data_IF_497226124284
#
_entry.id   IF_497226124284
#
_cell.length_a   1.000
_cell.length_b   1.000
_cell.length_c   1.000
_cell.angle_alpha   90.00
_cell.angle_beta   90.00
_cell.angle_gamma   90.00
#
_symmetry.space_group_name_H-M   'P 1'
#
loop_
_entity.id
_entity.type
_entity.pdbx_description
1 polymer ?
#
# COMPACT_ATOMS: atom_id res chain seq x y z
N UNK A 1 -14.86 -1.42 1.05
CA UNK A 1 -14.50 -1.95 -0.60
C UNK A 1 -12.57 -1.48 -0.40
N UNK A 2 -11.69 -2.59 -0.53
CA UNK A 2 -10.27 -2.79 -0.40
C UNK A 2 -9.48 -1.90 -1.62
N UNK A 3 -8.92 -1.10 -1.72
CA UNK A 3 -7.71 -0.87 -2.59
C UNK A 3 -6.70 -0.77 -2.19
N UNK A 4 -5.88 -1.98 -3.03
CA UNK A 4 -4.67 -1.63 -3.14
C UNK A 4 -3.41 -1.27 -3.74
N UNK A 5 -2.57 -0.87 -3.38
CA UNK A 5 -1.53 0.21 -4.22
C UNK A 5 -0.50 -0.68 -4.47
N UNK A 6 -0.67 -0.66 -6.22
CA UNK A 6 0.51 -1.64 -6.67
C UNK A 6 1.82 -1.25 -6.33
N UNK A 7 2.88 -2.36 -6.48
CA UNK A 7 2.36 -3.73 -7.15
C UNK A 7 1.62 -4.70 -5.61
N UNK A 8 2.73 -4.28 -4.64
CA UNK A 8 2.40 -5.49 -3.65
C UNK A 8 1.38 -5.36 -2.75
N UNK A 9 0.52 -4.46 -2.75
CA UNK A 9 -0.37 -3.60 -1.84
C UNK A 9 -1.88 -4.31 -2.69
N UNK A 10 -2.07 -4.36 -4.22
CA UNK A 10 -2.93 -4.44 -4.78
C UNK A 10 -2.73 -6.12 -4.36
N UNK A 11 -1.53 -6.95 -4.70
CA UNK A 11 -1.91 -8.85 -4.43
C UNK A 11 -2.33 -8.52 -2.58
N UNK A 12 -1.80 -7.93 -1.58
CA UNK A 12 -2.13 -7.83 -0.57
C UNK A 12 -3.74 -8.03 -0.59
N UNK A 13 -4.60 -6.90 -0.99
CA UNK A 13 -6.02 -6.57 -0.96
C UNK A 13 -6.63 -7.49 -1.43
N UNK A 14 -5.93 -8.49 -2.49
CA UNK A 14 -6.56 -9.54 -3.53
C UNK A 14 -6.80 -10.79 -2.05
N UNK A 15 -5.42 -11.23 -1.28
CA UNK A 15 -5.26 -12.09 -0.28
C UNK A 15 -6.68 -11.76 0.96
N UNK A 16 -6.54 -10.53 1.43
CA UNK A 16 -7.07 -9.61 2.18
C UNK A 16 -8.33 -9.86 2.16
N UNK A 17 -9.15 -9.82 0.57
CA UNK A 17 -10.55 -9.62 0.67
C UNK A 17 -10.85 -11.55 0.56
N UNK A 18 -10.27 -12.07 0.07
CA UNK A 18 -10.78 -13.63 -0.39
C UNK A 18 -10.76 -14.55 1.68
N UNK A 19 -9.80 -13.75 2.37
CA UNK A 19 -9.77 -14.14 3.81
C UNK A 19 -11.28 -13.40 4.30
N UNK A 20 -11.29 -12.45 4.27
CA UNK A 20 -12.52 -11.79 4.86
C UNK A 20 -13.90 -11.98 4.10
N UNK A 21 -14.06 -12.31 3.19
CA UNK A 21 -14.96 -13.14 2.41
C UNK A 21 -15.37 -14.31 3.20
N UNK A 22 -14.25 -15.68 3.59
CA UNK A 22 -14.09 -16.54 4.60
C UNK A 22 -14.97 -16.52 5.74
N UNK A 23 -14.54 -15.34 6.23
CA UNK A 23 -14.90 -14.61 7.73
C UNK A 23 -16.37 -14.15 7.98
N UNK A 24 -16.47 -13.17 6.90
CA UNK A 24 -18.22 -12.86 6.61
C UNK A 24 -18.86 -13.28 6.19
N UNK A 25 -18.86 -14.45 5.02
CA UNK A 25 -19.69 -14.73 4.62
C UNK A 25 -20.58 -14.18 3.21
N UNK A 26 -19.60 -13.40 2.85
CA UNK A 26 -20.39 -12.47 1.36
C UNK A 26 -19.31 -11.92 0.90
N UNK A 27 -19.09 -11.48 -0.21
CA UNK A 27 -18.34 -10.53 -1.14
C UNK A 27 -17.90 -9.62 -0.37
N UNK A 28 -16.60 -9.30 -0.77
CA UNK A 28 -15.62 -7.81 -0.44
C UNK A 28 -15.31 -7.38 -1.80
N UNK A 29 -15.40 -6.45 -2.06
CA UNK A 29 -15.12 -5.28 -3.06
C UNK A 29 -13.42 -4.79 -3.06
N UNK A 30 -12.81 -5.66 -4.25
CA UNK A 30 -11.33 -4.90 -3.88
C UNK A 30 -11.29 -4.40 -5.66
N UNK A 31 -9.94 -3.24 -5.09
CA UNK A 31 -9.36 -2.99 -6.99
C UNK A 31 -7.92 -2.16 -6.54
N UNK A 32 -7.33 -1.65 -7.70
CA UNK A 32 -6.05 -1.36 -7.73
C UNK A 32 -6.48 0.19 -7.85
N UNK A 33 -5.58 0.73 -6.73
CA UNK A 33 -5.82 2.60 -7.00
C UNK A 33 -4.05 3.01 -6.99
N UNK A 34 -3.49 3.37 -8.48
CA UNK A 34 -2.43 3.69 -8.72
C UNK A 34 -2.01 5.25 -8.35
N UNK A 35 -1.11 5.53 -7.20
CA UNK A 35 -0.83 6.39 -7.38
C UNK A 35 0.19 7.32 -8.30
N UNK A 36 1.11 6.74 -8.93
CA UNK A 36 2.02 6.86 -9.95
C UNK A 36 1.59 8.48 -10.52
N UNK A 37 1.01 9.03 -11.35
CA UNK A 37 0.48 10.32 -11.66
C UNK A 37 1.14 11.43 -10.67
N UNK A 38 0.21 10.84 -9.38
CA UNK A 38 0.29 12.02 -8.06
C UNK A 38 1.41 11.75 -6.93
N UNK A 39 2.82 11.41 -7.71
CA UNK A 39 3.61 11.21 -6.60
C UNK A 39 4.46 12.38 -6.80
N UNK A 40 5.23 12.97 -5.86
CA UNK A 40 5.93 14.24 -6.07
C UNK A 40 7.62 14.00 -5.84
N UNK A 41 7.92 12.60 -5.92
CA UNK A 41 8.96 11.69 -5.67
C UNK A 41 9.36 11.46 -7.29
N UNK A 42 8.74 11.04 -8.17
CA UNK A 42 9.01 10.65 -9.53
C UNK A 42 10.74 10.78 -10.24
N UNK A 43 10.66 12.17 -9.86
CA UNK A 43 12.47 12.06 -10.27
C UNK A 43 13.16 11.44 -9.22
N UNK A 44 13.29 10.78 -8.29
CA UNK A 44 13.75 10.18 -7.04
C UNK A 44 13.72 8.39 -7.29
N UNK A 45 12.78 8.26 -7.92
CA UNK A 45 12.05 6.94 -7.20
C UNK A 45 12.42 6.34 -8.98
N UNK A 46 12.79 6.91 -10.30
CA UNK A 46 12.52 7.00 -11.57
C UNK A 46 11.27 6.57 -12.23
N UNK A 47 11.52 6.13 -13.63
CA UNK A 47 9.88 5.79 -14.22
C UNK A 47 9.09 4.35 -13.71
N UNK A 48 8.70 4.63 -13.04
CA UNK A 48 8.07 3.45 -13.02
C UNK A 48 6.84 3.26 -13.96
N UNK A 49 6.67 1.75 -14.39
CA UNK A 49 5.52 1.51 -15.23
C UNK A 49 4.30 1.94 -14.30
N UNK A 50 2.99 2.46 -14.47
CA UNK A 50 1.83 3.16 -14.09
C UNK A 50 1.50 1.64 -14.17
N UNK A 51 0.80 1.13 -13.63
CA UNK A 51 -0.56 -0.33 -13.30
C UNK A 51 -1.73 0.70 -13.23
N UNK A 52 -2.73 0.09 -14.32
CA UNK A 52 -3.96 0.78 -14.47
C UNK A 52 -4.63 0.84 -13.24
N UNK A 53 -5.51 1.72 -13.02
CA UNK A 53 -6.53 2.11 -11.52
C UNK A 53 -7.33 0.97 -12.25
N UNK A 54 -8.28 0.10 -11.76
CA UNK A 54 -9.15 -0.63 -11.43
C UNK A 54 -10.16 -0.66 -10.29
N UNK A 55 -11.35 0.03 -10.59
CA UNK A 55 -12.38 0.15 -8.92
C UNK A 55 -13.37 -0.67 -9.84
N UNK A 56 -13.81 -2.21 -8.85
CA UNK A 56 -15.16 -2.79 -9.19
C UNK A 56 -16.31 -2.15 -9.05
N UNK A 57 -16.38 -0.75 -8.44
CA UNK A 57 -17.45 -0.13 -8.06
C UNK A 57 -17.28 1.28 -8.01
N UNK A 58 -18.16 2.27 -8.30
CA UNK A 58 -17.67 3.56 -7.56
C UNK A 58 -17.69 3.70 -5.65
N UNK A 59 -16.63 5.05 -5.77
CA UNK A 59 -15.59 5.21 -4.31
C UNK A 59 -17.03 6.30 -3.64
N UNK A 60 -17.90 6.77 -4.38
CA UNK A 60 -18.69 7.51 -4.05
C UNK A 60 -19.96 7.10 -2.25
N UNK A 61 -19.33 7.90 -1.50
CA UNK A 61 -19.65 7.74 -0.41
C UNK A 61 -19.75 6.31 0.39
N UNK A 62 -18.78 5.54 -0.40
CA UNK A 62 -17.92 4.11 0.46
C UNK A 62 -17.22 4.29 1.47
N UNK A 63 -17.25 3.54 2.38
CA UNK A 63 -15.80 3.66 2.86
C UNK A 63 -14.72 2.87 2.58
N UNK A 64 -13.96 3.00 2.27
CA UNK A 64 -12.42 2.83 1.29
C UNK A 64 -11.65 2.56 2.39
N UNK A 65 -10.66 1.12 2.22
CA UNK A 65 -9.65 0.81 3.00
C UNK A 65 -8.09 1.07 2.32
N UNK A 66 -7.47 1.73 2.02
CA UNK A 66 -6.00 1.69 1.34
C UNK A 66 -5.18 0.98 1.52
N UNK A 67 -4.57 0.20 1.06
CA UNK A 67 -4.16 -1.07 1.82
C UNK A 67 -2.44 -1.40 0.70
N UNK A 68 -1.93 -1.36 1.73
CA UNK A 68 -0.09 -0.64 0.94
C UNK A 68 0.69 -2.03 2.02
N UNK A 69 1.75 -2.37 1.33
CA UNK A 69 2.90 -3.21 1.61
C UNK A 69 3.80 -2.65 2.94
N UNK A 70 4.34 -1.29 2.61
CA UNK A 70 5.29 -0.99 3.43
C UNK A 70 4.98 0.39 3.81
N UNK A 71 4.61 1.57 4.63
CA UNK A 71 4.59 2.68 5.02
C UNK A 71 5.63 3.14 5.82
N UNK A 72 6.20 4.12 5.26
CA UNK A 72 7.60 4.65 5.07
C UNK A 72 7.46 6.37 5.52
N UNK A 73 7.59 6.60 4.27
CA UNK A 73 7.67 8.55 4.50
C UNK A 73 6.32 9.17 4.86
N UNK A 74 5.19 8.22 4.55
CA UNK A 74 3.94 8.44 3.86
C UNK A 74 3.47 9.50 2.55
N UNK A 75 4.72 9.52 1.64
CA UNK A 75 4.23 10.30 0.42
C UNK A 75 3.30 9.54 -0.63
N UNK A 76 3.79 7.98 -0.55
CA UNK A 76 2.70 6.83 -1.35
C UNK A 76 1.43 6.98 -1.22
N UNK A 77 1.06 7.42 0.18
CA UNK A 77 -0.28 7.43 0.54
C UNK A 77 -0.83 8.61 0.20
N UNK A 78 -0.43 9.83 0.52
CA UNK A 78 -0.72 11.25 0.40
C UNK A 78 -0.90 10.95 -1.32
N UNK A 79 0.29 10.47 -2.09
CA UNK A 79 -0.32 10.62 -3.39
C UNK A 79 -1.29 9.47 -4.10
N UNK A 80 -2.27 8.41 -3.25
CA UNK A 80 -3.08 7.62 -3.58
C UNK A 80 -4.20 8.42 -2.52
N UNK A 81 -4.33 8.93 -2.03
CA UNK A 81 -5.59 9.89 -1.04
C UNK A 81 -5.77 10.77 -2.57
N UNK A 82 -4.97 11.48 -3.00
CA UNK A 82 -5.24 12.73 -3.91
C UNK A 82 -5.62 11.67 -5.54
N UNK A 83 -5.02 10.64 -5.74
CA UNK A 83 -5.29 9.79 -6.83
C UNK A 83 -6.67 9.27 -6.85
N UNK A 84 -7.43 9.15 -5.36
CA UNK A 84 -8.45 8.60 -5.05
C UNK A 84 -9.81 9.63 -5.34
N UNK A 85 -9.46 11.14 -5.07
CA UNK A 85 -10.03 12.58 -4.86
C UNK A 85 -10.66 12.45 -6.36
N UNK A 86 -10.06 12.09 -7.79
CA UNK A 86 -10.07 11.66 -9.14
C UNK A 86 -11.76 10.86 -9.15
N UNK A 87 -11.76 9.84 -8.51
CA UNK A 87 -12.74 9.24 -8.59
C UNK A 87 -13.83 8.72 -8.42
N UNK A 88 -13.91 10.14 -6.98
CA UNK A 88 -15.33 10.03 -6.43
C UNK A 88 -14.84 10.90 -4.87
N UNK A 89 -15.85 10.54 -3.67
CA UNK A 89 -15.65 11.33 -2.50
C UNK A 89 -16.39 10.07 -2.09
N UNK A 90 -15.42 9.46 -1.33
CA UNK A 90 -15.43 8.25 -0.36
C UNK A 90 -16.30 8.57 0.86
N UNK A 91 -16.97 8.39 1.64
CA UNK A 91 -17.53 8.54 3.28
C UNK A 91 -16.20 8.64 4.05
N UNK A 92 -15.37 7.69 4.56
CA UNK A 92 -14.28 7.70 4.84
C UNK A 92 -13.00 6.93 4.11
N UNK A 93 -11.98 7.04 4.79
CA UNK A 93 -10.65 6.39 3.94
C UNK A 93 -9.69 5.73 5.22
N UNK A 94 -9.73 4.63 5.38
CA UNK A 94 -8.93 3.85 6.52
C UNK A 94 -7.22 3.70 5.12
N UNK A 95 -6.55 2.80 6.20
CA UNK A 95 -4.98 2.59 5.89
C UNK A 95 -4.69 1.28 6.24
N UNK A 96 -4.77 0.54 5.54
CA UNK A 96 -3.56 -1.07 6.46
C UNK A 96 -2.63 -1.03 5.74
N UNK A 97 -1.48 -1.25 6.07
CA UNK A 97 -0.48 -1.67 5.81
C UNK A 97 -0.25 -2.82 6.79
N UNK A 98 1.37 -3.85 6.14
CA UNK A 98 1.59 -5.03 6.37
C UNK A 98 2.39 -4.38 7.62
N UNK A 99 3.37 -3.57 7.07
CA UNK A 99 5.02 -2.97 7.55
C UNK A 99 5.00 -1.71 8.00
N UNK A 100 5.08 -1.26 9.56
CA UNK A 100 5.19 0.32 9.50
C UNK A 100 6.82 0.55 9.93
N UNK A 101 7.42 0.86 8.83
CA UNK A 101 8.84 0.96 9.11
C UNK A 101 9.37 2.69 9.92
N UNK A 102 8.50 3.17 10.35
CA UNK A 102 8.72 4.83 11.07
C UNK A 102 9.24 5.79 9.57
N UNK A 103 10.25 6.95 9.99
CA UNK A 103 10.47 7.57 9.21
C UNK A 103 9.45 8.37 8.57
N UNK A 104 8.09 9.01 9.34
CA UNK A 104 7.29 9.63 8.52
C UNK A 104 8.29 11.20 8.35
N UNK A 105 8.02 11.76 6.99
CA UNK A 105 8.02 13.05 6.61
C UNK A 105 5.89 13.91 6.24
N UNK A 106 5.31 13.08 6.43
CA UNK A 106 3.94 13.84 6.72
C UNK A 106 3.12 12.87 7.52
N UNK A 107 1.87 14.00 8.40
CA UNK A 107 1.22 13.24 9.00
C UNK A 107 0.32 12.06 8.73
N UNK A 108 0.82 11.17 8.47
CA UNK A 108 0.21 9.76 7.86
C UNK A 108 0.48 8.40 8.88
N UNK A 109 -0.49 7.99 9.32
CA UNK A 109 -0.89 6.78 10.07
C UNK A 109 -1.57 5.67 10.02
N UNK A 110 -0.90 4.28 9.68
CA UNK A 110 -1.59 3.45 9.18
C UNK A 110 -2.84 3.39 10.61
N UNK A 111 -4.54 3.07 10.14
CA UNK A 111 -5.14 2.62 11.09
C UNK A 111 -5.14 1.06 11.65
N UNK A 112 -4.65 0.27 10.14
CA UNK A 112 -4.31 -1.77 10.90
C UNK A 112 -2.81 -1.21 10.62
N UNK A 113 -2.06 -2.25 11.36
CA UNK A 113 -1.04 -2.59 10.87
C UNK A 113 -0.62 -4.01 10.73
N UNK A 114 0.11 -4.98 10.28
CA UNK A 114 0.65 -5.94 10.74
C UNK A 114 1.77 -5.86 11.71
N UNK A 115 2.71 -5.58 11.26
CA UNK A 115 3.94 -5.32 12.12
C UNK A 115 4.70 -3.54 12.16
N UNK A 116 4.95 -3.19 13.40
CA UNK A 116 5.85 -2.11 13.49
C UNK A 116 7.10 -2.84 13.62
N UNK A 117 8.17 -2.61 12.62
CA UNK A 117 9.45 -2.82 12.54
C UNK A 117 10.41 -1.23 12.31
N UNK A 118 11.34 -0.71 13.47
CA UNK A 118 11.92 -0.05 13.43
C UNK A 118 13.54 -0.32 12.65
N UNK A 119 13.50 0.54 11.88
CA UNK A 119 14.26 0.56 10.86
C UNK A 119 15.18 1.99 10.98
N UNK A 120 16.57 1.78 10.05
CA UNK A 120 17.25 2.56 9.78
C UNK A 120 16.77 3.43 8.23
N UNK A 121 16.88 4.88 8.18
CA UNK A 121 16.80 5.02 6.78
C UNK A 121 17.36 4.56 5.70
N UNK A 122 18.63 4.17 5.92
CA UNK A 122 18.86 3.32 4.87
C UNK A 122 18.57 1.71 5.09
N UNK A 123 18.27 0.96 5.72
CA UNK A 123 17.55 -0.31 5.44
C UNK A 123 16.21 -0.14 4.66
N UNK A 124 16.45 -1.50 4.01
CA UNK A 124 14.90 -0.90 3.20
C UNK A 124 14.16 -2.70 4.10
N UNK A 125 12.39 -2.22 4.08
CA UNK A 125 11.71 -3.33 4.31
C UNK A 125 11.20 -3.72 2.95
N UNK A 126 11.32 -5.35 2.22
CA UNK A 126 10.61 -6.09 0.99
C UNK A 126 9.47 -7.14 2.14
N UNK A 127 8.53 -6.94 1.09
CA UNK A 127 7.31 -8.02 1.61
C UNK A 127 7.35 -8.71 0.53
N UNK A 128 7.84 -9.59 0.61
CA UNK A 128 7.20 -11.07 -0.50
C UNK A 128 6.00 -11.46 -0.12
N UNK A 129 5.03 -11.67 -1.43
CA UNK A 129 4.11 -12.46 -1.47
C UNK A 129 4.13 -13.50 -2.91
N UNK A 130 3.17 -14.65 -2.03
CA UNK A 130 3.34 -15.70 -3.25
C UNK A 130 3.30 -15.51 -4.22
N UNK A 131 2.10 -14.73 -4.57
CA UNK A 131 1.91 -14.52 -5.80
C UNK A 131 2.52 -13.98 -6.61
N UNK A 132 3.36 -12.68 -6.13
CA UNK A 132 4.38 -11.75 -6.97
C UNK A 132 5.45 -12.46 -6.96
N UNK A 133 6.14 -13.04 -6.04
CA UNK A 133 7.51 -13.24 -5.52
C UNK A 133 7.64 -15.27 -5.39
N UNK A 134 6.67 -15.91 -5.42
CA UNK A 134 6.54 -17.01 -5.06
C UNK A 134 7.15 -17.58 -4.22
N UNK A 135 7.11 -16.62 -3.02
CA UNK A 135 7.46 -17.35 -1.39
C UNK A 135 6.35 -15.65 -0.85
N UNK A 136 6.63 -15.92 0.57
CA UNK A 136 6.37 -15.53 1.43
C UNK A 136 7.50 -15.04 3.10
N UNK A 137 7.31 -13.66 2.85
CA UNK A 137 7.72 -13.32 4.33
C UNK A 137 7.96 -12.05 4.80
N UNK A 138 8.76 -11.35 5.16
CA UNK A 138 9.53 -9.99 5.14
C UNK A 138 10.47 -10.48 6.02
N UNK A 139 11.67 -9.24 4.89
CA UNK A 139 13.58 -9.57 4.93
C UNK A 139 13.37 -7.85 5.05
N UNK A 140 14.17 -7.35 6.18
CA UNK A 140 14.92 -6.29 6.82
C UNK A 140 16.45 -6.45 5.51
N UNK A 141 16.27 -5.07 4.91
CA UNK A 141 18.07 -5.40 3.65
C UNK A 141 18.65 -4.08 4.79
N UNK A 142 19.74 -4.32 4.34
CA UNK A 142 20.78 -3.62 5.16
C UNK A 142 21.79 -3.19 3.95
N UNK A 143 22.16 -1.90 3.74
CA UNK A 143 23.52 -1.47 2.96
C UNK A 143 24.65 -2.42 3.52
N UNK A 144 25.16 -2.63 2.42
CA UNK A 144 26.75 -3.37 2.88
C UNK A 144 27.63 -2.32 3.26
N UNK A 145 27.99 -2.15 4.64
CA UNK A 145 28.83 -1.16 4.62
C UNK A 145 30.11 -1.51 4.37
N UNK A 146 31.19 0.08 3.65
CA UNK A 146 31.94 -0.31 2.79
C UNK A 146 33.16 -0.32 3.77
N UNK A 147 34.02 -1.55 3.68
CA UNK A 147 34.33 -2.26 4.59
C UNK A 147 35.81 -1.28 4.45
N UNK A 148 36.01 -0.04 4.80
CA UNK A 148 37.49 0.68 4.48
C UNK A 148 38.65 0.43 5.38
#
# INVERSE_FOLDING_TARGET
LLLGIPTRGAALARVLAAELERELGHAVDQGVLDPTFHRDDLERVGTRLAEPTALPVPVEGREVVLVDDVVFTGRTVRAALEALHTWGRPACVKLLAMVDRGHRELPIQPDFVGRVVPTSRHEFIHLMLHEVDGEEGVVLLRPLQDIS
#
